data_IF_231756637352
#
_entry.id   IF_231756637352
#
_cell.length_a   1.000
_cell.length_b   1.000
_cell.length_c   1.000
_cell.angle_alpha   90.00
_cell.angle_beta   90.00
_cell.angle_gamma   90.00
#
_symmetry.space_group_name_H-M   'P 1'
#
loop_
_entity.id
_entity.type
_entity.pdbx_description
1 polymer ?
#
# COMPACT_ATOMS: atom_id res chain seq x y z
N UNK A 1 -0.88 -60.51 -18.14
CA UNK A 1 -0.36 -60.14 -17.16
C UNK A 1 0.02 -58.66 -16.98
N UNK A 2 -1.29 -58.06 -16.58
CA UNK A 2 -1.73 -57.01 -15.89
C UNK A 2 -1.23 -56.74 -14.45
N UNK A 3 -0.73 -55.52 -14.27
CA UNK A 3 -0.29 -54.75 -13.40
C UNK A 3 -1.57 -53.55 -12.79
N UNK A 4 -2.46 -53.90 -11.88
CA UNK A 4 -2.84 -52.52 -11.61
C UNK A 4 -2.25 -51.96 -10.85
N UNK A 5 -2.09 -50.63 -11.43
CA UNK A 5 -1.80 -48.90 -10.17
C UNK A 5 -2.87 -49.03 -9.14
N UNK A 6 -2.82 -49.17 -8.25
CA UNK A 6 -3.18 -48.88 -7.22
C UNK A 6 -3.67 -47.19 -7.13
N UNK A 7 -4.30 -46.46 -7.28
CA UNK A 7 -4.16 -45.41 -7.21
C UNK A 7 -4.47 -44.73 -5.71
N UNK A 8 -3.41 -44.70 -4.90
CA UNK A 8 -3.24 -43.79 -3.33
C UNK A 8 -4.08 -42.93 -3.50
N UNK A 9 -5.05 -42.28 -2.53
CA UNK A 9 -6.07 -41.41 -2.11
C UNK A 9 -4.84 -40.51 -1.78
N UNK A 10 -4.51 -38.94 -1.82
CA UNK A 10 -4.20 -37.95 -1.67
C UNK A 10 -4.81 -37.38 -0.80
N UNK A 11 -4.87 -37.64 0.92
CA UNK A 11 -5.38 -37.17 2.23
C UNK A 11 -6.21 -35.52 1.43
N UNK A 12 -7.34 -35.20 1.93
CA UNK A 12 -8.21 -33.96 2.36
C UNK A 12 -6.87 -32.95 3.18
N UNK A 13 -6.40 -32.12 2.26
CA UNK A 13 -6.03 -30.76 2.96
C UNK A 13 -6.93 -30.20 3.79
N UNK A 14 -7.23 -30.41 4.72
CA UNK A 14 -8.48 -29.93 5.46
C UNK A 14 -8.06 -28.26 5.74
N UNK A 15 -9.64 -27.37 5.18
CA UNK A 15 -9.98 -26.67 5.46
C UNK A 15 -9.33 -25.63 6.84
N UNK A 16 -8.45 -25.88 7.62
CA UNK A 16 -8.77 -25.16 8.78
C UNK A 16 -7.13 -23.99 9.01
N UNK A 17 -6.51 -23.70 8.20
CA UNK A 17 -5.90 -23.03 8.13
C UNK A 17 -6.43 -20.83 7.95
N UNK A 18 -7.13 -21.13 6.94
CA UNK A 18 -7.96 -19.46 7.29
C UNK A 18 -8.57 -19.51 7.90
N UNK A 19 -9.68 -19.97 9.37
CA UNK A 19 -10.25 -19.68 10.74
C UNK A 19 -9.59 -19.37 11.64
N UNK A 20 -8.42 -19.76 11.52
CA UNK A 20 -7.05 -19.38 12.56
C UNK A 20 -6.75 -17.75 12.73
N UNK A 21 -6.69 -17.16 11.21
CA UNK A 21 -6.24 -15.97 10.97
C UNK A 21 -7.34 -14.55 11.22
N UNK A 22 -8.38 -15.05 11.80
CA UNK A 22 -9.75 -14.12 12.05
C UNK A 22 -9.90 -13.87 13.46
N UNK A 23 -9.57 -14.76 14.41
CA UNK A 23 -10.11 -14.70 15.58
C UNK A 23 -8.75 -13.71 16.57
N UNK A 24 -7.98 -13.74 16.12
CA UNK A 24 -7.50 -13.35 17.06
C UNK A 24 -6.96 -11.21 17.36
N UNK A 25 -7.94 -10.59 16.19
CA UNK A 25 -7.69 -9.27 16.50
C UNK A 25 -9.45 -8.82 16.50
N UNK A 26 -9.59 -8.29 17.83
CA UNK A 26 -10.91 -7.87 17.80
C UNK A 26 -11.19 -6.19 17.01
N UNK A 27 -11.76 -6.38 16.32
CA UNK A 27 -12.06 -4.86 15.43
C UNK A 27 -12.67 -4.19 16.24
N UNK A 28 -11.61 -3.93 17.29
CA UNK A 28 -11.83 -2.41 17.85
C UNK A 28 -12.06 -0.75 16.98
N UNK A 29 -13.32 -0.99 15.81
CA UNK A 29 -13.07 0.18 14.95
C UNK A 29 -13.35 1.79 15.73
N UNK A 30 -12.64 1.39 17.25
CA UNK A 30 -13.34 2.66 17.59
C UNK A 30 -11.73 3.69 17.87
N UNK A 31 -11.50 4.04 16.83
CA UNK A 31 -10.25 5.07 17.22
C UNK A 31 -10.43 6.27 17.79
N UNK A 32 -10.65 5.59 19.55
CA UNK A 32 -10.50 6.18 20.84
C UNK A 32 -9.17 7.51 20.91
N UNK A 33 -9.28 8.72 20.76
CA UNK A 33 -8.32 9.80 21.06
C UNK A 33 -7.94 9.30 21.71
N UNK A 34 -6.21 8.49 21.21
CA UNK A 34 -5.25 8.01 21.99
C UNK A 34 -4.25 8.98 22.38
N UNK A 35 -3.89 9.08 23.84
CA UNK A 35 -2.64 9.78 24.24
C UNK A 35 -1.40 10.29 23.15
N UNK A 36 -0.80 10.92 23.43
CA UNK A 36 0.51 11.54 22.61
C UNK A 36 1.35 10.52 22.91
N UNK A 37 1.42 9.99 24.28
CA UNK A 37 2.29 8.81 24.47
C UNK A 37 1.91 7.40 23.80
N UNK A 38 0.26 7.16 23.62
CA UNK A 38 0.38 6.28 22.80
C UNK A 38 0.66 5.94 20.98
N UNK A 39 0.84 7.40 20.73
CA UNK A 39 0.93 7.79 19.17
C UNK A 39 2.84 7.74 18.82
N UNK A 40 3.71 8.19 19.92
CA UNK A 40 4.70 7.76 20.07
C UNK A 40 5.28 6.29 20.04
N UNK A 41 4.48 5.44 20.84
CA UNK A 41 4.70 3.89 20.94
C UNK A 41 4.44 3.39 19.79
N UNK A 42 3.28 3.87 18.79
CA UNK A 42 3.08 3.56 17.86
C UNK A 42 4.21 3.56 16.77
N UNK A 43 4.98 5.15 16.61
CA UNK A 43 6.01 5.65 15.35
C UNK A 43 7.41 5.03 15.90
N UNK A 44 7.60 4.78 17.31
CA UNK A 44 8.41 3.84 17.60
C UNK A 44 8.99 2.31 17.28
N UNK A 45 7.92 2.18 17.15
CA UNK A 45 7.51 0.45 17.02
C UNK A 45 7.47 0.36 15.60
N UNK A 46 6.95 1.20 14.67
CA UNK A 46 6.38 1.62 13.43
C UNK A 46 8.63 1.53 12.74
N UNK A 47 8.98 2.69 12.84
CA UNK A 47 9.92 3.36 12.71
C UNK A 47 10.83 2.12 13.00
N UNK A 48 11.19 1.11 14.30
CA UNK A 48 12.30 -0.02 14.41
C UNK A 48 11.94 -1.22 13.55
N UNK A 49 10.64 -1.48 13.07
CA UNK A 49 10.33 -2.27 11.95
C UNK A 49 10.77 -1.92 10.49
N UNK A 50 10.46 -0.54 9.87
CA UNK A 50 11.06 -0.26 8.76
C UNK A 50 12.38 -0.09 8.72
N UNK A 51 12.91 0.43 9.50
CA UNK A 51 14.80 0.18 9.87
C UNK A 51 15.55 -1.16 9.49
N UNK A 52 14.76 -2.28 9.74
CA UNK A 52 14.48 -3.56 10.04
C UNK A 52 14.87 -3.96 8.56
N UNK A 53 13.72 -3.55 7.85
CA UNK A 53 13.66 -3.66 6.33
C UNK A 53 14.21 -2.85 5.61
N UNK A 54 14.66 -1.99 5.80
CA UNK A 54 15.41 -0.56 4.69
C UNK A 54 17.05 -1.47 5.35
N UNK A 55 17.48 -1.99 6.54
CA UNK A 55 18.61 -2.67 6.15
C UNK A 55 18.50 -3.66 5.37
N UNK A 56 17.64 -4.47 4.50
CA UNK A 56 18.11 -5.75 3.81
C UNK A 56 17.90 -4.46 2.45
N UNK A 57 17.29 -3.75 2.18
CA UNK A 57 17.36 -2.96 0.93
C UNK A 57 18.73 -2.27 0.57
N UNK A 58 20.18 -2.21 1.65
CA UNK A 58 21.07 -1.26 1.83
C UNK A 58 20.85 0.08 1.94
N UNK A 59 19.51 0.65 2.34
CA UNK A 59 19.18 1.61 2.33
C UNK A 59 19.50 2.19 4.00
N UNK A 60 20.33 1.71 5.26
CA UNK A 60 20.23 2.16 6.43
C UNK A 60 20.56 3.39 7.20
N UNK A 61 20.94 4.35 5.41
CA UNK A 61 21.74 5.55 5.70
C UNK A 61 20.72 6.41 5.27
N UNK A 62 18.87 6.03 5.22
CA UNK A 62 17.90 7.07 5.10
C UNK A 62 17.61 7.37 6.17
N UNK A 63 16.76 8.70 6.37
CA UNK A 63 16.68 9.53 7.16
C UNK A 63 14.87 9.26 7.24
N UNK A 64 14.50 8.58 8.30
CA UNK A 64 13.20 8.35 8.39
C UNK A 64 12.46 9.98 8.89
N UNK A 65 11.77 10.66 8.54
CA UNK A 65 10.79 11.69 8.96
C UNK A 65 9.84 11.33 9.44
N UNK A 66 8.91 11.38 10.69
CA UNK A 66 7.46 11.46 10.85
C UNK A 66 6.44 12.48 10.72
N UNK A 67 5.71 12.60 10.18
CA UNK A 67 4.13 13.50 10.32
C UNK A 67 2.84 12.49 10.75
N UNK A 68 2.08 13.42 11.57
CA UNK A 68 0.80 13.18 11.71
C UNK A 68 0.24 13.46 10.78
N UNK A 69 -0.89 12.70 9.98
CA UNK A 69 -1.49 12.55 8.73
C UNK A 69 -3.00 13.35 9.35
N UNK A 70 -4.03 13.65 8.62
CA UNK A 70 -5.74 13.37 8.45
C UNK A 70 -6.36 12.03 9.57
N UNK A 71 -6.85 11.88 10.21
CA UNK A 71 -7.59 11.45 10.94
C UNK A 71 -6.57 10.24 11.98
N UNK A 72 -5.29 11.11 12.61
CA UNK A 72 -4.46 10.55 13.53
C UNK A 72 -3.52 9.52 12.70
N UNK A 73 -3.55 9.50 11.69
CA UNK A 73 -2.47 8.41 10.79
C UNK A 73 -1.28 9.27 11.15
N UNK A 74 -0.16 8.31 11.38
CA UNK A 74 1.07 8.37 11.28
C UNK A 74 1.48 8.39 10.01
N UNK A 75 2.35 8.91 9.48
CA UNK A 75 2.95 8.85 8.12
C UNK A 75 5.21 9.09 8.26
N UNK A 76 5.20 7.91 7.86
CA UNK A 76 6.81 7.70 7.57
C UNK A 76 7.13 7.79 6.66
N UNK A 77 8.04 8.96 6.22
CA UNK A 77 8.26 9.64 5.08
C UNK A 77 9.95 9.44 4.86
N UNK A 78 10.57 8.32 4.03
CA UNK A 78 11.93 7.92 4.26
C UNK A 78 12.51 8.53 2.87
N UNK A 79 13.46 9.44 3.45
CA UNK A 79 14.39 10.69 2.10
C UNK A 79 15.80 10.21 2.42
N UNK A 80 16.51 10.43 1.26
CA UNK A 80 17.76 10.26 1.32
C UNK A 80 18.68 9.06 0.75
N UNK A 81 19.42 9.17 -0.07
CA UNK A 81 20.32 8.30 -0.56
C UNK A 81 19.37 7.89 -2.18
N UNK A 82 20.12 6.74 -2.69
CA UNK A 82 19.10 6.46 -3.75
C UNK A 82 17.88 5.37 -2.98
N UNK A 83 16.82 5.83 -3.05
CA UNK A 83 15.93 5.02 -2.79
C UNK A 83 14.72 4.62 -3.53
N UNK A 84 15.48 4.19 -4.81
CA UNK A 84 14.31 4.27 -6.00
C UNK A 84 13.90 2.14 -5.92
N UNK A 85 15.04 1.78 -5.10
CA UNK A 85 14.67 0.45 -5.33
C UNK A 85 13.32 0.04 -4.31
N UNK A 86 13.34 0.82 -3.28
CA UNK A 86 12.12 1.19 -1.92
C UNK A 86 10.43 1.33 -2.89
N UNK A 87 10.39 2.21 -3.59
CA UNK A 87 9.11 2.70 -4.29
C UNK A 87 9.01 1.33 -5.31
N UNK A 88 10.31 0.92 -5.98
CA UNK A 88 10.00 -0.22 -7.54
C UNK A 88 9.12 0.48 -8.48
N UNK A 89 8.89 -0.53 -9.34
CA UNK A 89 8.07 -0.33 -10.33
C UNK A 89 6.73 -0.20 -9.85
N UNK A 90 6.39 1.32 -10.40
CA UNK A 90 5.20 1.79 -10.00
C UNK A 90 4.41 1.95 -8.97
N UNK A 91 5.52 1.70 -7.86
CA UNK A 91 5.38 1.71 -6.19
C UNK A 91 5.03 0.40 -5.58
N UNK A 92 5.16 -0.97 -6.52
CA UNK A 92 4.54 -2.37 -5.94
C UNK A 92 5.35 -2.26 -4.80
N UNK A 93 6.87 -1.96 -4.95
CA UNK A 93 7.89 -2.46 -3.97
C UNK A 93 7.37 -1.81 -2.20
N UNK A 94 6.91 -0.55 -2.30
CA UNK A 94 6.79 0.69 -1.48
C UNK A 94 5.12 0.28 -0.86
N UNK A 95 4.10 -0.51 -2.03
CA UNK A 95 3.24 -0.91 -1.12
C UNK A 95 3.20 -2.08 -0.78
N UNK A 96 4.21 -2.66 -0.51
CA UNK A 96 4.48 -4.02 0.07
C UNK A 96 5.21 -4.11 1.52
N UNK A 97 6.47 -3.16 1.01
CA UNK A 97 6.38 -2.34 2.86
C UNK A 97 5.78 -2.17 3.82
N UNK A 98 4.76 -0.95 2.89
CA UNK A 98 3.69 -0.36 4.12
C UNK A 98 2.58 -1.60 4.42
N UNK A 99 2.51 -2.63 3.36
CA UNK A 99 1.94 -4.24 4.08
C UNK A 99 2.40 -4.80 5.60
N UNK A 100 3.81 -5.01 4.86
CA UNK A 100 4.61 -5.10 5.94
C UNK A 100 4.49 -4.70 7.24
N UNK A 101 5.03 -3.42 7.18
CA UNK A 101 5.40 -2.53 8.32
C UNK A 101 3.87 -2.15 8.99
N UNK A 102 2.83 -2.00 8.39
CA UNK A 102 1.43 -2.37 8.94
C UNK A 102 1.05 -3.48 9.98
N UNK A 103 1.12 -4.03 9.02
CA UNK A 103 0.80 -5.76 9.97
C UNK A 103 2.19 -6.04 10.79
N UNK A 104 3.38 -5.92 10.83
CA UNK A 104 4.37 -6.11 12.07
C UNK A 104 4.07 -5.34 13.12
N UNK A 105 3.78 -3.96 12.69
CA UNK A 105 3.67 -3.15 13.90
C UNK A 105 2.18 -3.59 14.52
N UNK A 106 1.51 -3.58 13.93
CA UNK A 106 0.14 -4.01 14.54
C UNK A 106 0.02 -5.18 15.27
N UNK A 107 0.76 -6.00 14.87
CA UNK A 107 0.73 -7.64 15.69
C UNK A 107 1.86 -7.41 16.82
N UNK A 108 3.17 -6.65 16.98
CA UNK A 108 3.71 -6.22 18.15
C UNK A 108 2.89 -4.72 19.17
N UNK A 109 2.01 -4.10 18.60
CA UNK A 109 1.07 -3.64 19.80
C UNK A 109 -0.22 -3.81 20.22
N UNK A 110 -0.44 -5.45 19.48
CA UNK A 110 -1.61 -5.78 20.08
C UNK A 110 -3.04 -5.56 19.56
N UNK A 111 -3.00 -4.22 18.45
CA UNK A 111 -4.45 -3.60 18.34
C UNK A 111 -3.53 -3.10 16.67
N UNK A 112 -4.42 -2.86 16.15
CA UNK A 112 -4.69 -1.79 14.39
C UNK A 112 -4.85 -0.23 14.91
N UNK A 113 -3.22 0.18 14.21
CA UNK A 113 -3.22 1.81 14.19
C UNK A 113 -2.90 2.05 12.41
N UNK A 114 -3.58 3.02 12.40
CA UNK A 114 -2.88 3.56 10.80
C UNK A 114 -1.63 4.20 10.55
N UNK A 115 -1.11 3.35 10.38
CA UNK A 115 0.45 3.45 9.85
C UNK A 115 0.54 3.71 8.10
N UNK A 116 1.20 4.68 7.80
CA UNK A 116 1.69 5.16 6.32
C UNK A 116 3.19 5.31 6.31
N UNK A 117 3.61 4.57 4.78
CA UNK A 117 5.12 4.55 4.42
C UNK A 117 4.91 5.35 3.45
N UNK A 118 5.63 6.54 3.29
CA UNK A 118 6.20 7.08 2.00
C UNK A 118 7.64 7.33 1.78
N UNK A 119 8.06 7.41 0.59
CA UNK A 119 9.40 7.73 -0.10
C UNK A 119 9.74 9.02 -0.87
N UNK A 120 10.42 10.00 -0.25
CA UNK A 120 10.23 11.65 -0.84
C UNK A 120 9.05 11.73 -1.51
N UNK A 121 8.01 11.88 -0.75
CA UNK A 121 6.71 12.57 -1.24
C UNK A 121 6.24 11.54 -2.54
N UNK A 122 6.68 10.56 -3.01
CA UNK A 122 6.49 9.50 -3.91
C UNK A 122 4.95 9.43 -4.58
N UNK A 123 4.09 9.15 -3.24
CA UNK A 123 2.60 9.11 -3.73
C UNK A 123 1.84 10.04 -3.78
N UNK A 124 2.51 11.38 -3.82
CA UNK A 124 2.17 12.85 -4.31
C UNK A 124 2.38 12.78 -5.90
N UNK A 125 3.45 12.09 -6.00
CA UNK A 125 3.84 12.52 -6.92
C UNK A 125 3.34 11.86 -8.16
N UNK A 126 3.22 10.64 -7.60
CA UNK A 126 2.72 9.51 -8.80
C UNK A 126 1.51 9.85 -8.70
N UNK A 127 0.49 10.45 -8.19
CA UNK A 127 -1.09 11.71 -8.39
C UNK A 127 -0.77 11.93 -8.83
N UNK A 128 -0.03 13.48 -8.82
CA UNK A 128 0.07 14.60 -9.74
C UNK A 128 0.05 14.09 -11.58
N UNK A 129 0.99 12.73 -11.49
CA UNK A 129 0.88 12.28 -13.00
C UNK A 129 -0.25 11.88 -13.33
N UNK A 130 -0.56 11.13 -12.69
CA UNK A 130 -1.66 10.26 -12.79
C UNK A 130 -2.93 11.42 -13.68
N UNK A 131 -3.09 12.08 -12.51
CA UNK A 131 -4.23 13.59 -13.17
C UNK A 131 -3.53 13.95 -14.20
N UNK A 132 -2.06 14.86 -14.24
CA UNK A 132 -1.52 15.12 -15.67
C UNK A 132 -2.00 14.03 -16.41
N UNK A 133 -1.62 12.98 -16.61
CA UNK A 133 -1.95 12.33 -18.09
C UNK A 133 -3.67 12.22 -18.46
N UNK A 134 -4.25 11.83 -17.45
CA UNK A 134 -5.84 12.00 -17.42
C UNK A 134 -6.21 13.31 -18.32
N UNK A 135 -5.66 14.29 -17.54
CA UNK A 135 -6.29 15.79 -18.33
C UNK A 135 -5.61 15.55 -19.66
N UNK A 136 -4.40 15.30 -20.30
CA UNK A 136 -4.04 15.06 -21.31
C UNK A 136 -4.57 14.11 -22.34
N UNK A 137 -4.70 13.13 -21.73
CA UNK A 137 -5.81 11.77 -22.39
C UNK A 137 -7.25 12.73 -23.08
N UNK A 138 -8.49 12.82 -22.00
CA UNK A 138 -8.90 13.94 -22.05
C UNK A 138 -9.55 14.71 -23.22
N UNK A 139 -7.71 15.52 -23.09
CA UNK A 139 -8.40 16.73 -24.11
C UNK A 139 -7.74 15.91 -25.39
N UNK A 140 -6.71 15.32 -25.82
CA UNK A 140 -7.08 14.10 -27.13
C UNK A 140 -8.07 13.43 -27.34
N UNK A 141 -9.03 12.58 -26.64
CA UNK A 141 -10.41 12.16 -26.91
C UNK A 141 -11.16 13.00 -27.64
N UNK A 142 -11.66 14.31 -26.92
CA UNK A 142 -12.49 15.58 -27.38
C UNK A 142 -11.86 16.57 -28.51
N UNK A 143 -10.66 16.31 -28.60
CA UNK A 143 -9.54 17.03 -30.22
C UNK A 143 -9.79 15.67 -30.92
N UNK A 144 -9.87 14.37 -30.96
CA UNK A 144 -9.77 13.83 -32.17
C UNK A 144 -11.44 13.02 -32.69
N UNK A 145 -12.05 13.80 -31.40
CA UNK A 145 -13.71 12.63 -31.23
C UNK A 145 -13.58 11.24 -31.43
N UNK A 146 -12.66 10.33 -30.78
CA UNK A 146 -12.14 9.31 -30.74
C UNK A 146 -12.22 8.80 -29.22
N UNK A 147 -12.10 7.66 -28.71
CA UNK A 147 -12.02 6.45 -27.43
C UNK A 147 -10.24 6.98 -27.15
N UNK A 148 -9.42 7.30 -26.70
CA UNK A 148 -7.97 7.54 -26.04
C UNK A 148 -7.83 6.34 -24.54
N UNK A 149 -7.12 5.25 -24.86
CA UNK A 149 -6.62 3.86 -24.04
C UNK A 149 -5.37 4.43 -23.12
N UNK A 150 -5.45 4.54 -22.73
CA UNK A 150 -4.19 4.03 -21.15
C UNK A 150 -3.56 3.16 -20.77
N UNK A 151 -2.49 3.25 -20.40
CA UNK A 151 -1.53 2.19 -20.28
C UNK A 151 -2.23 1.30 -19.42
N UNK A 152 -2.50 -0.19 -18.93
CA UNK A 152 -2.29 -0.56 -17.95
C UNK A 152 -2.18 -0.25 -16.49
N UNK A 153 -3.12 0.54 -15.76
CA UNK A 153 -3.09 0.85 -14.25
C UNK A 153 -3.67 -0.04 -13.30
N UNK A 154 -3.17 -0.22 -12.02
CA UNK A 154 -3.63 -0.84 -10.91
C UNK A 154 -4.98 -0.11 -10.41
N UNK A 155 -5.69 -1.06 -9.90
CA UNK A 155 -6.99 -0.48 -9.30
C UNK A 155 -7.36 1.44 -8.87
N UNK A 156 -6.28 1.57 -8.04
CA UNK A 156 -5.87 2.82 -7.75
C UNK A 156 -5.87 3.59 -8.29
N UNK A 157 -4.83 3.52 -8.88
CA UNK A 157 -4.62 4.20 -10.30
C UNK A 157 -5.37 4.86 -10.88
N UNK A 158 -6.30 3.42 -11.27
CA UNK A 158 -7.70 3.94 -12.13
C UNK A 158 -8.83 4.83 -11.70
N UNK A 159 -9.11 4.23 -10.26
CA UNK A 159 -9.83 5.69 -9.31
C UNK A 159 -9.09 6.88 -9.76
N UNK A 160 -8.25 7.29 -9.48
CA UNK A 160 -7.30 8.83 -9.32
C UNK A 160 -7.72 9.30 -10.92
N UNK A 161 -8.07 8.87 -12.14
CA UNK A 161 -8.25 8.70 -13.11
C UNK A 161 -9.39 8.80 -13.38
N UNK A 162 -10.40 8.08 -12.54
CA UNK A 162 -12.00 8.52 -12.98
C UNK A 162 -12.07 9.96 -11.76
N UNK A 163 -11.32 10.08 -10.57
CA UNK A 163 -12.24 10.65 -9.73
C UNK A 163 -11.31 12.52 -10.60
N UNK A 164 -10.42 12.33 -11.33
CA UNK A 164 -9.95 13.46 -11.97
C UNK A 164 -10.47 14.09 -12.85
N UNK A 165 -11.13 13.13 -13.50
CA UNK A 165 -11.92 13.29 -14.52
C UNK A 165 -13.49 13.31 -14.13
N UNK A 166 -14.02 13.05 -12.81
CA UNK A 166 -15.41 13.55 -12.10
C UNK A 166 -15.59 14.84 -12.87
N UNK A 167 -16.97 15.27 -13.98
CA UNK A 167 -17.54 16.51 -13.99
C UNK A 167 -16.52 17.35 -14.93
N UNK A 168 -15.96 16.19 -15.82
CA UNK A 168 -15.45 16.88 -17.09
C UNK A 168 -16.75 16.32 -18.49
N UNK A 169 -17.17 16.87 -18.61
CA UNK A 169 -18.36 17.06 -19.76
C UNK A 169 -18.05 16.19 -21.04
N UNK A 170 -16.50 16.57 -21.32
CA UNK A 170 -16.11 16.33 -22.56
C UNK A 170 -15.84 14.39 -22.54
N UNK A 171 -15.69 14.37 -21.92
CA UNK A 171 -15.49 12.50 -21.78
C UNK A 171 -16.36 11.46 -20.55
N UNK A 172 -16.33 10.52 -21.14
CA UNK A 172 -16.64 9.67 -19.97
C UNK A 172 -15.67 8.25 -20.06
N UNK A 173 -15.66 8.23 -18.65
CA UNK A 173 -14.39 7.32 -18.04
C UNK A 173 -14.76 5.67 -17.15
#
# INVERSE_FOLDING_TARGET
MNEEFENEQNPEIEETDEEILDEVIEDDSSVEERSEEDLDEVADTAIEVLRTILAHFDAEGAEINEYEGDDQEIILDVVGGDLAILIGRRGHTLDAIQTLVSNITNRKLGYRYPVTIDVESYKHRQRQKIESLAYSAASRADRQDREVSLRPMNPYERRLVHMALRGDERVET
#
